data_IF_271977697988
#
_entry.id   IF_271977697988
#
_cell.length_a   1.000
_cell.length_b   1.000
_cell.length_c   1.000
_cell.angle_alpha   90.00
_cell.angle_beta   90.00
_cell.angle_gamma   90.00
#
_symmetry.space_group_name_H-M   'P 1'
#
loop_
_entity.id
_entity.type
_entity.pdbx_description
1 polymer ?
#
# COMPACT_ATOMS: atom_id res chain seq x y z
N UNK A 1 13.41 1.33 4.54
CA UNK A 1 13.44 2.15 3.04
C UNK A 1 12.42 1.27 2.06
N UNK A 2 12.17 2.30 0.90
CA UNK A 2 11.51 1.46 -0.09
C UNK A 2 12.64 0.75 -1.13
N UNK A 3 11.98 -0.06 -1.43
CA UNK A 3 12.98 -0.88 -2.69
C UNK A 3 11.68 -1.04 -3.53
N UNK A 4 12.32 -1.11 -4.96
CA UNK A 4 11.89 -1.29 -6.36
C UNK A 4 12.12 -3.20 -6.03
N UNK A 5 11.13 -3.69 -6.48
CA UNK A 5 10.92 -5.12 -6.83
C UNK A 5 9.88 -5.56 -7.49
N UNK A 6 9.59 -6.69 -8.79
CA UNK A 6 9.20 -7.07 -9.81
C UNK A 6 7.98 -8.10 -8.92
N UNK A 7 6.86 -8.19 -8.87
CA UNK A 7 5.99 -8.94 -8.37
C UNK A 7 5.18 -9.93 -9.71
N UNK A 8 4.75 -11.06 -9.74
CA UNK A 8 4.53 -11.71 -10.66
C UNK A 8 2.87 -11.54 -11.26
N UNK A 9 2.20 -10.53 -10.18
CA UNK A 9 0.97 -9.96 -10.52
C UNK A 9 0.16 -10.95 -9.94
N UNK A 10 0.00 -12.01 -9.33
CA UNK A 10 -1.46 -12.88 -9.13
C UNK A 10 -1.34 -12.27 -7.84
N UNK A 11 -2.92 -12.66 -7.39
CA UNK A 11 -3.67 -12.00 -5.89
C UNK A 11 -2.60 -12.79 -4.65
N UNK A 12 -2.60 -14.11 -5.35
CA UNK A 12 -2.09 -14.50 -3.82
C UNK A 12 -0.50 -14.15 -3.76
N UNK A 13 0.31 -13.58 -4.16
CA UNK A 13 1.57 -12.95 -3.97
C UNK A 13 1.54 -11.22 -3.65
N UNK A 14 0.13 -10.63 -4.30
CA UNK A 14 -0.09 -9.27 -3.67
C UNK A 14 -0.18 -9.71 -1.94
N UNK A 15 -0.82 -10.30 -1.81
CA UNK A 15 -1.54 -11.23 -0.05
C UNK A 15 -0.45 -11.46 0.88
N UNK A 16 0.77 -11.87 0.70
CA UNK A 16 1.82 -12.28 0.60
C UNK A 16 2.57 -11.32 1.45
N UNK A 17 2.66 -10.28 0.38
CA UNK A 17 3.09 -9.37 0.88
C UNK A 17 2.53 -8.41 1.69
N UNK A 18 1.56 -7.55 1.95
CA UNK A 18 0.87 -7.21 2.74
C UNK A 18 0.72 -7.81 3.53
N UNK A 19 0.40 -9.49 3.81
CA UNK A 19 0.33 -10.23 4.94
C UNK A 19 -0.39 -10.32 5.36
N UNK A 20 -2.15 -10.22 4.43
CA UNK A 20 -3.18 -10.76 4.13
C UNK A 20 -4.34 -9.98 3.15
N UNK A 21 -5.62 -10.29 3.50
CA UNK A 21 -6.22 -9.67 2.78
C UNK A 21 -5.81 -8.47 2.01
N UNK A 22 -5.78 -7.80 0.78
CA UNK A 22 -5.71 -6.58 0.41
C UNK A 22 -6.66 -5.77 -0.19
N UNK A 23 -6.77 -4.01 0.28
CA UNK A 23 -7.55 -3.69 -0.22
C UNK A 23 -6.17 -2.25 -1.41
N UNK A 24 -7.41 -1.81 -2.35
CA UNK A 24 -6.71 -0.98 -3.12
C UNK A 24 -7.39 0.72 -2.93
N UNK A 25 -6.20 1.58 -2.29
CA UNK A 25 -6.11 2.71 -2.11
C UNK A 25 -5.63 3.77 -3.28
N UNK A 26 -6.60 5.24 -3.85
CA UNK A 26 -6.44 5.52 -5.14
C UNK A 26 -5.89 6.86 -4.53
N UNK A 27 -4.81 6.98 -3.95
CA UNK A 27 -4.84 8.75 -3.10
C UNK A 27 -3.84 9.58 -4.26
N UNK A 28 -3.62 9.02 -5.42
CA UNK A 28 -2.88 9.99 -6.66
C UNK A 28 -4.15 10.00 -7.74
N UNK A 29 -3.66 11.44 -8.50
CA UNK A 29 -4.45 11.54 -9.56
C UNK A 29 -4.39 10.75 -11.05
N UNK A 30 -2.62 10.27 -10.54
CA UNK A 30 -2.08 9.16 -11.74
C UNK A 30 -3.24 7.69 -11.54
N UNK A 31 -3.30 6.98 -12.83
CA UNK A 31 -3.64 5.96 -12.46
C UNK A 31 -2.57 4.92 -11.59
N UNK A 32 -2.37 5.06 -10.46
CA UNK A 32 -1.57 4.10 -9.96
C UNK A 32 -2.89 4.31 -8.59
N UNK A 33 -2.52 3.04 -7.81
CA UNK A 33 -3.19 2.14 -6.48
C UNK A 33 -2.30 2.02 -5.28
N UNK A 34 -2.23 2.30 -4.33
CA UNK A 34 -1.68 1.55 -2.90
C UNK A 34 -2.25 0.30 -2.83
N UNK A 35 -1.71 -0.74 -2.84
CA UNK A 35 -2.12 -2.34 -2.27
C UNK A 35 -1.72 -2.41 -0.72
N UNK A 36 -2.16 -2.37 0.16
CA UNK A 36 -2.14 -1.80 1.64
C UNK A 36 -2.94 -3.52 1.98
N UNK A 37 -2.95 -3.74 3.51
CA UNK A 37 -3.27 -4.77 4.40
C UNK A 37 -4.89 -4.11 4.30
N UNK A 38 -5.64 -4.86 3.78
CA UNK A 38 -7.58 -4.40 4.48
C UNK A 38 -7.70 -4.21 5.74
N UNK A 39 -7.19 -4.95 6.52
CA UNK A 39 -7.81 -4.87 8.31
C UNK A 39 -6.48 -4.24 9.01
N UNK A 40 -5.42 -3.54 8.20
CA UNK A 40 -4.35 -3.67 8.75
C UNK A 40 -4.74 -2.65 10.12
N UNK A 41 -5.10 -1.55 10.17
CA UNK A 41 -6.00 -0.59 11.12
C UNK A 41 -6.04 -1.54 12.50
N UNK A 42 -6.85 -2.42 11.58
CA UNK A 42 -8.15 -2.92 13.07
C UNK A 42 -7.45 -3.84 13.79
N UNK A 43 -6.48 -4.68 12.86
CA UNK A 43 -5.41 -5.34 13.66
C UNK A 43 -4.18 -4.38 14.01
N UNK A 44 -4.01 -3.74 14.30
CA UNK A 44 -2.96 -2.63 14.94
C UNK A 44 -1.91 -2.83 13.85
N UNK A 45 -1.61 -3.26 13.03
CA UNK A 45 -0.47 -3.26 12.26
C UNK A 45 0.50 -2.02 12.82
N UNK A 46 2.01 -1.96 12.22
CA UNK A 46 2.61 -0.42 12.33
C UNK A 46 1.87 0.43 11.78
N UNK A 47 1.99 1.56 12.08
CA UNK A 47 1.45 3.15 11.04
C UNK A 47 2.76 2.87 10.58
N UNK A 48 2.51 3.19 9.04
CA UNK A 48 3.71 3.07 7.79
C UNK A 48 3.80 4.71 7.41
N UNK A 49 2.48 5.15 6.52
CA UNK A 49 2.33 5.74 5.69
C UNK A 49 1.13 7.15 6.08
N UNK A 50 1.67 8.45 6.11
CA UNK A 50 -0.22 9.13 6.08
C UNK A 50 -0.07 9.42 4.74
N UNK A 51 -1.41 9.28 4.33
CA UNK A 51 -1.90 9.72 3.22
C UNK A 51 -2.28 11.22 3.35
N UNK A 52 -2.00 12.18 2.71
CA UNK A 52 -2.21 13.50 2.56
C UNK A 52 -2.98 13.92 1.44
N UNK A 53 -3.85 15.20 1.86
CA UNK A 53 -4.53 15.77 0.39
C UNK A 53 -3.49 16.84 0.05
N UNK A 54 -3.37 17.42 -1.10
CA UNK A 54 -2.59 18.52 -1.57
C UNK A 54 -1.96 19.82 -0.99
N UNK A 55 -2.35 19.80 -0.16
CA UNK A 55 -2.07 20.73 0.97
C UNK A 55 -0.99 20.05 2.24
N UNK A 56 -1.38 19.29 1.96
CA UNK A 56 0.11 17.90 2.73
C UNK A 56 -0.87 17.94 3.73
N UNK A 57 -2.32 17.63 4.44
CA UNK A 57 -2.91 17.58 5.58
C UNK A 57 -3.30 16.01 5.65
N UNK A 58 -2.74 15.71 6.88
CA UNK A 58 -3.20 13.56 6.46
C UNK A 58 -4.70 13.46 6.79
N UNK A 59 -4.97 12.88 5.85
CA UNK A 59 -6.95 12.18 5.82
C UNK A 59 -6.70 10.89 6.71
N UNK A 60 -5.93 9.98 6.33
CA UNK A 60 -5.79 8.55 6.24
C UNK A 60 -4.21 8.38 6.40
N UNK A 61 -3.79 6.92 7.16
CA UNK A 61 -2.81 5.97 7.33
C UNK A 61 -2.92 5.02 7.17
N UNK A 62 -1.80 4.52 6.41
CA UNK A 62 -1.68 2.93 5.61
C UNK A 62 -0.86 2.81 7.27
N UNK A 63 -1.39 0.94 7.37
CA UNK A 63 -0.32 -0.15 8.69
C UNK A 63 -0.07 -1.20 7.79
N UNK A 64 0.84 -1.65 8.45
CA UNK A 64 1.67 -2.57 7.95
C UNK A 64 2.26 -2.37 6.37
N UNK A 65 3.00 -3.49 5.84
CA UNK A 65 3.14 -3.03 4.40
C UNK A 65 2.36 -3.21 3.47
N UNK A 66 3.37 -2.25 2.52
CA UNK A 66 2.12 -1.85 1.39
C UNK A 66 2.98 -1.69 -0.04
N UNK A 67 2.41 -1.74 -1.27
CA UNK A 67 2.78 -1.49 -2.62
C UNK A 67 2.67 -0.57 -3.06
N UNK A 68 2.82 0.03 -4.09
CA UNK A 68 2.12 1.17 -5.20
C UNK A 68 2.23 -0.13 -6.47
N UNK A 69 1.12 0.16 -7.04
CA UNK A 69 0.74 -0.45 -8.68
C UNK A 69 0.16 0.24 -9.36
N UNK A 70 1.44 0.61 -10.14
CA UNK A 70 1.52 1.56 -11.81
C UNK A 70 0.85 -0.04 -12.57
N UNK A 71 1.23 -0.06 -13.83
CA UNK A 71 0.73 -1.08 -14.59
C UNK A 71 2.48 -1.47 -14.92
N UNK A 72 3.22 -1.26 -14.18
CA UNK A 72 4.26 -2.09 -13.43
C UNK A 72 4.23 -2.04 -11.71
N UNK A 73 4.38 -3.01 -10.82
CA UNK A 73 4.08 -3.01 -9.77
C UNK A 73 5.59 -2.26 -8.68
N UNK A 74 5.50 -1.94 -7.74
CA UNK A 74 6.57 -1.33 -7.05
C UNK A 74 6.09 -1.89 -5.20
N UNK A 75 7.38 -2.08 -4.97
CA UNK A 75 7.12 -2.62 -2.89
C UNK A 75 7.71 -1.51 -2.52
N UNK A 76 6.60 -1.10 -1.04
CA UNK A 76 7.28 0.28 -0.52
C UNK A 76 7.33 -0.61 1.60
N UNK A 77 8.16 -0.95 1.80
CA UNK A 77 8.19 -1.27 2.50
C UNK A 77 8.49 -0.02 3.73
N UNK A 78 7.81 -0.31 5.12
CA UNK A 78 8.54 1.01 6.23
C UNK A 78 9.92 1.08 6.45
#
# INVERSE_FOLDING_TARGET
PPTVQEIDGSLESMQRIVGGDIEAVYPFDDPVAIVCHGEGKLLGLPMNRALTDESGVPYDIVCGTFFESELEMRILHP
#
